data_IF_782119748059
#
_entry.id   IF_782119748059
#
_cell.length_a   1.000
_cell.length_b   1.000
_cell.length_c   1.000
_cell.angle_alpha   90.00
_cell.angle_beta   90.00
_cell.angle_gamma   90.00
#
_symmetry.space_group_name_H-M   'P 1'
#
loop_
_entity.id
_entity.type
_entity.pdbx_description
1 polymer ?
#
# COMPACT_ATOMS: atom_id res chain seq x y z
N UNK A 1 -8.31 -8.15 -0.70
CA UNK A 1 -8.87 -7.31 -1.10
C UNK A 1 -8.40 -5.98 -1.89
N UNK A 2 -6.93 -6.09 -1.66
CA UNK A 2 -5.81 -5.18 -2.61
C UNK A 2 -5.94 -5.92 -3.64
N UNK A 3 -5.33 -7.57 -4.03
CA UNK A 3 -5.30 -8.25 -4.93
C UNK A 3 -6.75 -8.30 -5.82
N UNK A 4 -7.51 -8.15 -4.86
CA UNK A 4 -8.73 -8.64 -5.96
C UNK A 4 -9.52 -7.21 -6.55
N UNK A 5 -9.06 -5.90 -6.43
CA UNK A 5 -9.23 -5.16 -6.55
C UNK A 5 -8.40 -4.72 -7.53
N UNK A 6 -7.31 -5.35 -7.85
CA UNK A 6 -6.34 -5.10 -9.02
C UNK A 6 -6.80 -5.81 -10.00
N UNK A 7 -7.26 -7.21 -9.66
CA UNK A 7 -7.47 -8.03 -10.71
C UNK A 7 -8.83 -7.54 -11.46
N UNK A 8 -9.45 -7.29 -11.15
CA UNK A 8 -10.61 -6.50 -11.46
C UNK A 8 -10.01 -5.17 -12.25
N UNK A 9 -9.39 -4.67 -12.23
CA UNK A 9 -9.21 -3.32 -12.42
C UNK A 9 -9.01 -3.30 -14.21
N UNK A 10 -8.97 -2.20 -14.49
CA UNK A 10 -8.59 -1.82 -16.27
C UNK A 10 -6.87 -2.11 -16.22
N UNK A 11 -6.19 -2.65 -14.63
CA UNK A 11 -4.81 -2.66 -15.14
C UNK A 11 -3.81 -4.15 -14.69
N UNK A 12 -5.18 -5.02 -14.66
CA UNK A 12 -5.14 -6.44 -14.17
C UNK A 12 -3.69 -7.07 -14.86
N UNK A 13 -3.84 -6.44 -16.19
CA UNK A 13 -2.61 -7.07 -17.10
C UNK A 13 -1.40 -6.56 -16.70
N UNK A 14 -1.21 -5.46 -16.45
CA UNK A 14 -0.17 -4.60 -16.02
C UNK A 14 0.61 -5.67 -14.83
N UNK A 15 2.03 -6.09 -14.47
CA UNK A 15 2.39 -6.85 -13.71
C UNK A 15 2.35 -5.49 -12.20
N UNK A 16 1.30 -6.17 -10.92
CA UNK A 16 1.30 -5.64 -9.83
C UNK A 16 2.31 -6.29 -9.29
N UNK A 17 2.88 -5.97 -8.15
CA UNK A 17 3.09 -6.98 -6.87
C UNK A 17 2.36 -6.90 -6.27
N UNK A 18 2.15 -8.36 -6.66
CA UNK A 18 0.69 -9.03 -6.06
C UNK A 18 1.23 -9.61 -4.73
N UNK A 19 0.44 -9.64 -3.69
CA UNK A 19 0.57 -10.21 -2.42
C UNK A 19 1.13 -9.25 -1.13
N UNK A 20 2.02 -8.20 -1.82
CA UNK A 20 2.59 -6.95 -0.54
C UNK A 20 2.30 -5.49 -1.46
N UNK A 21 1.69 -5.26 -0.13
CA UNK A 21 1.10 -3.42 -0.37
C UNK A 21 1.77 -2.64 1.29
N UNK A 22 2.24 -3.09 1.90
CA UNK A 22 3.17 -2.65 2.55
C UNK A 22 3.29 -2.99 3.73
N UNK A 23 3.83 -1.91 4.86
CA UNK A 23 3.95 -2.68 5.93
C UNK A 23 3.82 -1.99 7.55
N UNK A 24 3.73 -2.20 8.49
CA UNK A 24 3.78 -1.51 9.73
C UNK A 24 5.12 -0.67 9.75
N UNK A 25 4.97 0.40 10.19
CA UNK A 25 6.42 1.41 10.82
C UNK A 25 6.26 1.24 12.19
N UNK A 26 7.73 1.26 12.73
CA UNK A 26 7.75 1.72 14.27
C UNK A 26 9.49 2.35 13.92
N UNK A 27 10.31 1.28 14.68
CA UNK A 27 11.39 2.53 15.63
C UNK A 27 11.89 1.90 13.98
N UNK A 28 11.79 0.50 12.92
CA UNK A 28 12.68 -0.05 12.05
C UNK A 28 11.05 0.91 10.79
N UNK A 29 12.06 0.42 9.71
CA UNK A 29 11.61 0.90 8.44
C UNK A 29 10.65 0.38 7.84
N UNK A 30 11.07 -1.30 8.08
CA UNK A 30 10.05 -2.79 7.73
C UNK A 30 9.82 -2.83 8.92
N UNK A 31 8.73 -3.40 9.78
CA UNK A 31 8.14 -3.79 10.98
C UNK A 31 6.97 -4.76 10.48
N UNK A 32 7.08 -5.70 11.81
CA UNK A 32 5.69 -6.82 11.25
C UNK A 32 4.24 -6.03 12.19
N UNK A 33 3.28 -5.68 11.82
CA UNK A 33 2.97 -7.39 10.30
C UNK A 33 3.07 -6.37 9.20
N UNK A 34 3.43 -7.18 8.10
CA UNK A 34 3.33 -7.16 6.93
C UNK A 34 1.85 -6.52 6.44
N UNK A 35 1.71 -6.01 5.56
CA UNK A 35 0.15 -5.94 4.31
C UNK A 35 0.33 -7.28 3.01
N UNK A 36 0.47 -7.84 3.34
CA UNK A 36 0.61 -9.26 2.57
C UNK A 36 -0.46 -10.12 2.50
N UNK A 37 -0.95 -11.06 1.60
CA UNK A 37 -1.53 -11.96 1.58
C UNK A 37 -1.55 -13.03 2.50
N UNK A 38 -0.55 -13.24 2.98
CA UNK A 38 -0.30 -14.51 3.90
C UNK A 38 -0.27 -14.51 5.72
N UNK A 39 -0.28 -12.69 5.98
CA UNK A 39 -0.66 -12.20 7.08
C UNK A 39 -2.00 -11.73 7.34
N UNK A 40 -2.50 -12.38 8.62
CA UNK A 40 -3.62 -12.97 9.15
C UNK A 40 -3.90 -12.30 10.43
N UNK A 41 -3.50 -10.96 10.28
CA UNK A 41 -3.96 -10.30 11.43
C UNK A 41 -5.40 -9.40 11.99
N UNK A 42 -5.48 -9.12 13.37
CA UNK A 42 -6.31 -8.25 13.32
C UNK A 42 -6.01 -6.68 13.38
N UNK A 43 -6.08 -5.63 12.71
CA UNK A 43 -5.63 -4.50 13.07
C UNK A 43 -6.11 -3.55 14.12
N UNK A 44 -5.58 -2.86 15.25
CA UNK A 44 -5.52 -2.11 16.24
C UNK A 44 -5.82 -0.61 16.07
N UNK A 45 -6.08 0.11 17.29
CA UNK A 45 -5.98 1.22 16.93
C UNK A 45 -4.61 1.85 17.27
N UNK A 46 -4.11 2.85 16.80
CA UNK A 46 -2.62 2.93 17.24
C UNK A 46 -2.17 2.43 16.24
N UNK A 47 -1.90 1.27 15.65
CA UNK A 47 -0.83 1.08 14.52
C UNK A 47 -0.73 2.43 13.05
N UNK A 48 0.43 2.08 12.94
CA UNK A 48 0.93 2.62 11.77
C UNK A 48 1.41 1.79 10.71
N UNK A 49 0.78 1.86 9.58
CA UNK A 49 1.36 1.37 8.55
C UNK A 49 2.14 2.17 7.27
N UNK A 50 3.17 2.36 6.30
CA UNK A 50 3.20 2.72 5.21
C UNK A 50 1.75 1.46 4.34
N UNK A 51 1.30 2.55 3.26
CA UNK A 51 0.64 1.71 2.33
C UNK A 51 0.76 1.99 0.87
N UNK A 52 2.37 1.13 0.28
CA UNK A 52 2.80 1.45 -0.77
C UNK A 52 2.45 0.62 -2.02
N UNK A 53 1.51 0.26 -2.93
CA UNK A 53 0.89 -0.38 -3.68
C UNK A 53 1.97 -0.21 -4.96
N UNK A 54 2.90 -0.83 -5.72
CA UNK A 54 3.56 -0.89 -6.64
C UNK A 54 3.57 -1.52 -8.09
N UNK A 55 3.10 -0.57 -9.41
CA UNK A 55 3.35 -1.57 -11.06
C UNK A 55 4.23 -1.26 -10.93
N UNK A 56 4.69 -2.16 -12.21
CA UNK A 56 6.19 -2.69 -12.81
C UNK A 56 5.09 -2.70 -14.41
N UNK A 57 5.75 -2.09 -14.96
CA UNK A 57 5.68 -2.72 -16.80
C UNK A 57 7.19 -3.00 -17.29
N UNK A 58 6.97 -4.11 -18.21
CA UNK A 58 8.10 -3.80 -18.61
C UNK A 58 8.45 -3.08 -19.68
N UNK A 59 9.86 -2.62 -20.56
CA UNK A 59 9.93 -1.72 -21.63
C UNK A 59 9.75 -0.14 -20.43
N UNK A 60 9.01 -0.36 -19.61
CA UNK A 60 8.52 1.26 -19.54
C UNK A 60 8.87 1.88 -18.11
N UNK A 61 8.69 0.96 -17.07
CA UNK A 61 9.39 1.17 -15.68
C UNK A 61 8.07 0.83 -14.70
N UNK A 62 8.71 1.25 -13.40
CA UNK A 62 7.93 1.20 -12.22
C UNK A 62 7.10 2.45 -11.80
N UNK A 63 5.82 2.56 -11.22
CA UNK A 63 5.40 3.42 -10.35
C UNK A 63 4.85 2.93 -8.73
N UNK A 64 5.62 4.05 -7.72
CA UNK A 64 4.92 3.50 -6.66
C UNK A 64 3.81 4.79 -6.08
N UNK A 65 3.46 4.91 -5.24
CA UNK A 65 2.94 5.88 -4.58
C UNK A 65 2.57 5.27 -3.03
N UNK A 66 3.02 6.04 -1.82
CA UNK A 66 2.93 5.54 -1.14
C UNK A 66 2.68 6.54 0.17
N UNK A 67 1.68 6.24 0.94
CA UNK A 67 0.97 6.71 2.36
C UNK A 67 0.93 6.25 3.26
N UNK A 68 1.67 7.31 4.51
CA UNK A 68 1.73 6.48 5.72
C UNK A 68 0.12 6.58 6.46
N UNK A 69 -0.96 5.78 6.89
CA UNK A 69 -1.69 5.32 7.62
C UNK A 69 -1.85 5.19 9.31
N UNK A 70 -2.16 5.93 10.14
CA UNK A 70 -3.13 5.36 11.04
C UNK A 70 -4.15 4.80 11.43
N UNK A 71 -4.19 3.92 12.02
CA UNK A 71 -5.29 2.97 12.51
C UNK A 71 -6.03 3.94 13.72
N UNK A 72 -7.26 4.11 13.15
CA UNK A 72 -8.10 4.37 14.65
C UNK A 72 -9.03 3.72 14.88
N UNK A 73 -9.91 4.40 15.96
CA UNK A 73 -11.31 3.45 16.90
C UNK A 73 -12.53 3.08 15.99
N UNK A 74 -12.25 3.89 14.86
CA UNK A 74 -13.84 3.85 13.46
C UNK A 74 -13.01 4.10 12.22
N UNK A 75 -11.98 3.47 11.87
CA UNK A 75 -11.16 3.51 10.41
C UNK A 75 -9.61 3.84 10.71
N UNK A 76 -9.50 4.80 9.50
CA UNK A 76 -7.92 4.63 9.03
C UNK A 76 -7.87 6.28 8.74
N UNK A 77 -6.69 7.29 8.96
CA UNK A 77 -6.09 8.59 9.08
C UNK A 77 -4.96 8.52 8.66
N UNK A 78 -4.94 9.19 7.25
CA UNK A 78 -3.78 9.29 6.49
C UNK A 78 -2.60 10.53 6.95
N UNK A 79 -1.86 10.19 7.20
CA UNK A 79 -0.85 10.84 8.19
C UNK A 79 0.11 11.71 7.18
N UNK A 80 0.55 11.51 5.95
CA UNK A 80 1.32 11.57 4.53
C UNK A 80 0.39 12.40 3.84
N UNK A 81 -0.69 13.13 3.75
CA UNK A 81 -1.52 13.39 2.64
C UNK A 81 -0.72 14.25 1.32
N UNK A 82 -0.77 13.19 0.30
CA UNK A 82 0.15 14.16 -1.04
C UNK A 82 -1.05 14.06 -1.81
N UNK A 83 -0.52 15.26 -2.85
CA UNK A 83 -1.19 15.26 -3.94
C UNK A 83 -0.71 13.90 -4.79
N UNK A 84 -1.53 13.14 -4.98
CA UNK A 84 -1.45 11.60 -5.69
C UNK A 84 -1.64 11.78 -7.62
N UNK A 85 -1.91 13.42 -7.84
CA UNK A 85 -1.77 13.52 -9.19
C UNK A 85 -0.67 13.34 -10.24
N UNK A 86 -0.34 13.04 -11.33
CA UNK A 86 0.97 13.11 -12.11
C UNK A 86 0.66 14.30 -12.52
N UNK A 87 1.87 15.02 -12.26
CA UNK A 87 2.21 16.91 -12.81
C UNK A 87 3.34 16.68 -13.81
N UNK A 88 2.81 17.48 -15.13
CA UNK A 88 3.61 17.51 -16.07
C UNK A 88 4.71 19.09 -15.62
N UNK A 89 5.47 18.98 -15.56
CA UNK A 89 6.81 19.87 -15.98
C UNK A 89 6.65 20.60 -17.28
#
# INVERSE_FOLDING_TARGET
VVDDFMDNSKFAEINVYKHWCGHSIGVGVHEYPMLDSDTHILLKPGMVFSIEPYIFQDNVGSLGIEENVLITETGAEILTPSDSHLRRL
#
